data_IF_890702435817
#
_entry.id   IF_890702435817
#
_cell.length_a   1.000
_cell.length_b   1.000
_cell.length_c   1.000
_cell.angle_alpha   90.00
_cell.angle_beta   90.00
_cell.angle_gamma   90.00
#
_symmetry.space_group_name_H-M   'P 1'
#
loop_
_entity.id
_entity.type
_entity.pdbx_description
1 polymer ?
#
# COMPACT_ATOMS: atom_id res chain seq x y z
N UNK A 1 12.33 -23.75 -7.03
CA UNK A 1 13.04 -24.93 -6.91
C UNK A 1 12.05 -25.43 -6.72
N UNK A 2 11.34 -25.80 -5.39
CA UNK A 2 10.38 -26.81 -5.11
C UNK A 2 8.78 -26.95 -5.63
N UNK A 3 8.30 -25.68 -6.56
CA UNK A 3 7.16 -25.77 -7.34
C UNK A 3 7.51 -26.19 -8.77
N UNK A 4 8.27 -25.60 -9.60
CA UNK A 4 8.90 -26.83 -10.63
C UNK A 4 9.51 -28.11 -10.17
N UNK A 5 9.67 -28.43 -9.33
CA UNK A 5 9.66 -29.78 -9.17
C UNK A 5 8.61 -30.84 -9.10
N UNK A 6 7.63 -30.09 -8.08
CA UNK A 6 6.34 -30.52 -8.30
C UNK A 6 5.06 -30.63 -9.48
N UNK A 7 5.97 -29.79 -10.47
CA UNK A 7 5.14 -29.79 -12.00
C UNK A 7 4.34 -28.48 -11.66
N UNK A 8 3.95 -27.57 -10.50
CA UNK A 8 2.90 -26.94 -10.55
C UNK A 8 3.57 -25.29 -10.90
N UNK A 9 4.42 -25.00 -11.87
CA UNK A 9 5.00 -24.46 -11.84
C UNK A 9 4.19 -23.07 -12.45
N UNK A 10 3.71 -23.72 -13.52
CA UNK A 10 2.42 -22.90 -14.67
C UNK A 10 1.30 -22.56 -14.17
N UNK A 11 0.61 -23.39 -13.04
CA UNK A 11 -0.07 -23.08 -12.16
C UNK A 11 -0.27 -22.12 -11.15
N UNK A 12 0.90 -21.57 -11.04
CA UNK A 12 1.05 -20.82 -9.62
C UNK A 12 1.54 -19.14 -10.17
N UNK A 13 0.77 -18.34 -9.26
CA UNK A 13 1.19 -17.20 -9.23
C UNK A 13 1.69 -16.96 -8.45
N UNK A 14 2.88 -16.39 -8.05
CA UNK A 14 4.06 -15.83 -7.48
C UNK A 14 3.80 -14.42 -7.04
N UNK A 15 3.13 -13.66 -6.20
CA UNK A 15 3.70 -12.39 -5.89
C UNK A 15 4.51 -11.77 -4.99
N UNK A 16 5.25 -10.84 -5.05
CA UNK A 16 6.30 -10.13 -3.90
C UNK A 16 5.99 -9.12 -3.91
N UNK A 17 5.70 -8.27 -2.66
CA UNK A 17 5.95 -6.92 -2.23
C UNK A 17 6.55 -6.47 -0.75
N UNK A 18 7.10 -5.38 -0.68
CA UNK A 18 6.40 -5.02 1.20
C UNK A 18 5.80 -4.62 1.19
N UNK A 19 5.72 -4.89 2.59
CA UNK A 19 4.04 -4.03 3.76
C UNK A 19 4.36 -2.90 3.59
N UNK A 20 5.09 -2.05 4.05
CA UNK A 20 5.40 -0.86 4.29
C UNK A 20 7.06 -0.24 3.47
N UNK A 21 7.02 0.58 3.50
CA UNK A 21 8.37 1.70 2.80
C UNK A 21 9.59 1.60 4.54
N UNK A 22 10.62 1.08 3.96
CA UNK A 22 11.92 0.89 4.97
C UNK A 22 11.78 1.33 6.21
N UNK A 23 12.43 0.88 7.60
CA UNK A 23 11.85 0.98 8.89
C UNK A 23 13.01 1.31 9.36
N UNK A 24 12.52 2.71 10.05
CA UNK A 24 13.58 3.87 10.37
C UNK A 24 13.91 3.45 11.81
N UNK A 25 13.82 2.67 12.86
CA UNK A 25 13.57 2.32 14.08
C UNK A 25 15.10 2.09 14.19
N UNK A 26 15.58 2.62 15.45
CA UNK A 26 16.82 2.30 16.25
C UNK A 26 16.88 1.77 17.09
N UNK A 27 16.38 0.60 17.61
CA UNK A 27 16.82 -0.20 18.59
C UNK A 27 17.80 -1.19 17.99
N UNK A 28 19.24 -0.80 18.32
CA UNK A 28 20.58 -2.16 18.12
C UNK A 28 20.76 -2.57 19.42
N UNK A 29 20.33 -3.61 19.89
CA UNK A 29 20.31 -4.48 20.94
C UNK A 29 21.43 -4.69 21.36
N UNK A 30 21.56 -5.27 19.82
CA UNK A 30 23.13 -6.52 19.86
C UNK A 30 24.43 -5.96 18.91
N UNK A 31 25.08 -4.43 19.68
CA UNK A 31 25.83 -4.27 18.34
C UNK A 31 27.11 -4.76 18.56
N UNK A 32 27.55 -5.81 18.95
CA UNK A 32 28.88 -6.57 18.99
C UNK A 32 28.29 -8.08 18.18
N UNK A 33 27.33 -8.52 18.10
CA UNK A 33 26.94 -9.50 17.15
C UNK A 33 26.76 -8.89 15.56
N UNK A 34 27.51 -9.17 14.49
CA UNK A 34 27.30 -9.17 13.64
C UNK A 34 25.55 -9.78 12.70
N UNK A 35 25.31 -8.67 11.60
CA UNK A 35 24.09 -8.94 11.01
C UNK A 35 23.89 -10.24 10.27
N UNK A 36 22.67 -11.28 10.65
CA UNK A 36 22.37 -12.94 10.20
C UNK A 36 22.46 -13.79 11.26
N UNK A 37 22.80 -13.64 12.99
CA UNK A 37 22.28 -14.93 13.20
C UNK A 37 21.50 -14.52 14.09
N UNK A 38 20.40 -15.44 14.67
CA UNK A 38 19.18 -15.39 15.13
C UNK A 38 19.13 -13.94 16.34
N UNK A 39 19.93 -14.26 17.08
CA UNK A 39 20.48 -13.31 18.16
C UNK A 39 20.84 -12.08 17.99
N UNK A 40 21.00 -11.53 16.59
CA UNK A 40 21.56 -10.32 16.33
C UNK A 40 19.84 -9.47 15.92
N UNK A 41 20.11 -8.09 16.24
CA UNK A 41 18.89 -7.45 16.38
C UNK A 41 19.43 -5.95 15.80
N UNK A 42 19.05 -5.89 14.38
CA UNK A 42 19.86 -4.64 13.84
C UNK A 42 19.18 -4.09 12.64
N UNK A 43 18.93 -3.04 12.99
CA UNK A 43 18.16 -1.66 12.62
C UNK A 43 19.51 -0.98 11.29
N UNK A 44 18.30 -0.44 9.99
CA UNK A 44 19.16 0.74 9.02
C UNK A 44 19.05 1.99 9.47
N UNK A 45 18.45 2.13 10.71
CA UNK A 45 18.16 3.64 11.11
C UNK A 45 17.26 4.79 10.12
N UNK A 46 17.21 5.70 10.58
CA UNK A 46 16.11 7.30 9.65
C UNK A 46 17.15 7.43 8.06
N UNK A 47 18.67 6.83 8.49
CA UNK A 47 19.16 6.98 7.29
C UNK A 47 19.05 6.37 5.92
N UNK A 48 19.07 5.29 6.93
CA UNK A 48 19.15 4.44 5.43
C UNK A 48 17.72 3.73 4.98
N UNK A 49 16.98 4.22 5.68
CA UNK A 49 15.31 3.79 5.31
C UNK A 49 15.20 5.20 4.55
N UNK A 50 15.53 6.00 5.08
CA UNK A 50 14.92 7.38 3.82
C UNK A 50 15.92 7.06 2.85
N UNK A 51 17.52 6.30 2.37
CA UNK A 51 18.41 6.25 1.11
C UNK A 51 17.42 5.04 0.35
N UNK A 52 16.76 3.82 0.97
CA UNK A 52 16.46 2.56 0.69
C UNK A 52 15.10 2.82 0.08
N UNK A 53 13.95 3.79 0.19
CA UNK A 53 12.96 4.81 -0.39
C UNK A 53 13.13 5.87 -1.18
N UNK A 54 14.67 5.84 -1.50
CA UNK A 54 14.65 6.87 -2.46
C UNK A 54 14.42 6.32 -3.84
N UNK A 55 13.32 7.49 -4.81
CA UNK A 55 13.22 8.86 -4.50
C UNK A 55 11.86 9.30 -3.69
N UNK A 56 11.16 8.50 -3.53
CA UNK A 56 10.26 8.88 -2.38
C UNK A 56 10.62 9.18 -1.29
N UNK A 57 9.88 10.03 -0.75
CA UNK A 57 9.96 10.78 0.67
C UNK A 57 9.54 10.09 1.89
N UNK A 58 9.99 10.20 2.96
CA UNK A 58 9.95 9.51 4.24
C UNK A 58 10.21 7.87 4.21
N UNK A 59 9.83 7.06 5.12
CA UNK A 59 10.22 5.59 5.57
C UNK A 59 9.09 5.22 6.01
N UNK A 60 8.88 4.16 6.62
CA UNK A 60 7.54 2.84 7.51
C UNK A 60 7.01 4.27 8.63
N UNK A 61 6.11 4.14 8.99
CA UNK A 61 4.76 4.53 10.31
C UNK A 61 4.56 5.92 9.56
N UNK A 62 4.99 6.38 7.84
CA UNK A 62 4.34 7.68 7.55
C UNK A 62 3.51 7.32 6.54
N UNK A 63 2.81 8.24 6.10
CA UNK A 63 1.86 7.88 4.78
C UNK A 63 1.78 9.07 3.56
N UNK A 64 3.53 9.46 3.15
CA UNK A 64 4.22 9.43 2.13
C UNK A 64 4.96 8.39 1.66
N UNK A 65 4.60 9.00 0.15
CA UNK A 65 4.89 7.74 -0.42
C UNK A 65 6.26 6.89 -0.42
N UNK A 66 6.94 7.12 0.37
CA UNK A 66 8.12 6.24 0.73
C UNK A 66 7.96 5.50 2.09
N UNK A 67 6.75 5.99 2.67
CA UNK A 67 6.38 4.95 3.46
C UNK A 67 5.29 3.96 3.26
N UNK A 68 4.35 4.17 1.93
CA UNK A 68 3.12 3.47 1.23
C UNK A 68 3.47 2.64 0.24
N UNK A 69 4.32 3.86 -0.38
CA UNK A 69 4.37 3.10 -2.22
C UNK A 69 5.42 1.63 -1.92
N UNK A 70 5.49 1.14 -2.03
CA UNK A 70 6.39 -0.26 -2.12
C UNK A 70 6.56 -1.10 -3.73
N UNK A 71 7.46 -1.48 -3.87
CA UNK A 71 7.67 -2.59 -5.14
C UNK A 71 6.95 -3.60 -4.97
N UNK A 72 5.90 -4.09 -6.24
CA UNK A 72 4.95 -5.21 -5.97
C UNK A 72 5.51 -5.95 -7.63
N UNK A 73 5.62 -6.99 -7.84
CA UNK A 73 6.39 -7.94 -8.54
C UNK A 73 4.99 -9.49 -8.71
N UNK A 74 4.77 -9.36 -9.92
CA UNK A 74 3.76 -10.54 -10.14
C UNK A 74 4.30 -11.42 -10.82
N UNK A 75 4.16 -12.81 -10.83
CA UNK A 75 4.55 -13.91 -11.76
C UNK A 75 3.97 -15.33 -12.02
N UNK A 76 3.54 -15.21 -13.19
CA UNK A 76 2.52 -16.64 -13.40
C UNK A 76 2.61 -16.54 -14.92
N UNK A 77 3.20 -18.00 -14.74
CA UNK A 77 3.21 -18.37 -16.42
C UNK A 77 2.14 -18.56 -17.28
N UNK A 78 2.38 -18.19 -18.58
CA UNK A 78 1.14 -17.50 -19.63
C UNK A 78 -0.13 -17.04 -19.18
N UNK A 79 0.07 -16.46 -17.83
CA UNK A 79 -1.12 -15.27 -17.68
C UNK A 79 -0.57 -13.84 -17.76
N UNK A 80 0.89 -13.47 -17.40
CA UNK A 80 1.45 -12.52 -16.88
C UNK A 80 2.48 -12.36 -18.11
N UNK A 81 2.42 -11.66 -18.89
CA UNK A 81 3.57 -11.31 -19.61
C UNK A 81 4.71 -10.04 -19.36
N UNK A 82 5.66 -10.39 -19.38
CA UNK A 82 7.08 -9.48 -18.93
C UNK A 82 6.69 -8.29 -19.36
N UNK A 83 6.44 -7.12 -18.50
CA UNK A 83 6.37 -5.83 -18.62
C UNK A 83 6.55 -5.17 -17.00
N UNK A 84 6.39 -3.57 -17.71
CA UNK A 84 6.15 -2.54 -16.10
C UNK A 84 4.36 -1.65 -16.33
N UNK A 85 3.91 -1.71 -15.23
CA UNK A 85 2.85 -0.79 -15.42
C UNK A 85 2.93 0.20 -14.41
N UNK A 86 2.37 1.42 -14.22
CA UNK A 86 2.18 2.43 -13.24
C UNK A 86 0.36 2.39 -12.50
N UNK A 87 -0.55 1.41 -12.79
CA UNK A 87 -1.45 1.43 -12.75
C UNK A 87 -1.31 0.96 -10.81
N UNK A 88 -2.34 1.94 -10.19
CA UNK A 88 -2.15 1.83 -8.62
C UNK A 88 -3.08 0.43 -8.50
N UNK A 89 -1.73 -0.31 -7.64
CA UNK A 89 -2.55 -1.35 -6.73
C UNK A 89 -2.57 -1.00 -5.23
N UNK A 90 -3.29 -1.85 -4.13
CA UNK A 90 -3.12 -1.56 -3.03
C UNK A 90 -3.44 -2.56 -2.18
N UNK A 91 -2.89 -3.11 -0.90
CA UNK A 91 -2.80 -4.18 -0.73
C UNK A 91 -4.47 -5.12 -0.28
N UNK A 92 -5.21 -4.31 -0.24
CA UNK A 92 -6.51 -4.67 -0.10
C UNK A 92 -6.91 -5.51 -1.32
N UNK A 93 -6.36 -5.49 -2.79
CA UNK A 93 -6.70 -5.68 -4.16
C UNK A 93 -5.89 -7.38 -3.83
N UNK A 94 -5.31 -7.42 -3.10
CA UNK A 94 -4.64 -9.16 -3.21
C UNK A 94 -5.63 -9.88 -2.45
N UNK A 95 -6.25 -9.61 -2.12
CA UNK A 95 -7.92 -10.66 -1.48
C UNK A 95 -8.39 -10.73 -2.54
N UNK A 96 -8.97 -9.59 -2.87
CA UNK A 96 -10.34 -9.49 -3.98
C UNK A 96 -9.49 -10.32 -5.57
N UNK A 97 -8.16 -10.34 -6.06
CA UNK A 97 -7.23 -11.02 -6.99
C UNK A 97 -7.42 -12.55 -6.35
N UNK A 98 -7.52 -13.15 -5.29
CA UNK A 98 -7.63 -14.23 -4.80
C UNK A 98 -8.80 -14.94 -5.14
N UNK A 99 -9.73 -14.27 -4.92
CA UNK A 99 -11.27 -14.55 -4.89
C UNK A 99 -11.62 -14.40 -6.28
N UNK A 100 -11.59 -13.58 -6.59
CA UNK A 100 -11.54 -13.79 -8.57
C UNK A 100 -10.72 -15.05 -9.24
N UNK A 101 -9.74 -15.22 -8.97
CA UNK A 101 -9.14 -16.10 -9.71
C UNK A 101 -9.59 -17.49 -8.85
N UNK A 102 -9.88 -17.89 -7.55
CA UNK A 102 -10.13 -18.74 -7.39
C UNK A 102 -12.06 -19.61 -7.13
N UNK A 103 -12.64 -18.51 -7.75
CA UNK A 103 -14.00 -18.18 -7.83
C UNK A 103 -15.01 -18.32 -6.39
N UNK A 104 -13.67 -17.97 -5.63
CA UNK A 104 -14.24 -17.95 -3.75
C UNK A 104 -15.20 -16.68 -3.91
N UNK A 105 -16.77 -16.61 -3.42
CA UNK A 105 -17.63 -15.50 -3.03
C UNK A 105 -17.01 -15.28 -1.13
N UNK A 106 -17.25 -13.66 -1.05
CA UNK A 106 -16.98 -13.37 -0.03
C UNK A 106 -18.01 -13.91 0.75
N UNK A 107 -18.28 -14.42 1.98
CA UNK A 107 -19.82 -14.89 2.92
C UNK A 107 -20.20 -13.18 2.94
N UNK A 108 -21.99 -13.73 3.00
CA UNK A 108 -22.92 -12.01 3.14
C UNK A 108 -22.74 -12.45 4.97
N UNK A 109 -22.56 -13.80 5.62
CA UNK A 109 -22.52 -13.34 6.89
C UNK A 109 -21.55 -14.30 7.68
N UNK A 110 -21.24 -13.97 8.57
CA UNK A 110 -20.18 -14.37 9.69
C UNK A 110 -20.93 -14.60 10.97
N UNK A 111 -20.78 -16.05 11.67
CA UNK A 111 -21.66 -15.92 12.85
C UNK A 111 -22.57 -14.94 12.90
N UNK A 112 -23.79 -15.44 12.05
CA UNK A 112 -25.02 -14.66 12.60
C UNK A 112 -24.46 -13.16 12.30
N UNK A 113 -23.43 -12.66 11.93
CA UNK A 113 -23.56 -11.25 11.53
C UNK A 113 -23.36 -10.89 10.10
N UNK A 114 -24.04 -9.54 9.32
CA UNK A 114 -23.99 -9.29 8.02
C UNK A 114 -22.43 -8.62 8.08
N UNK A 115 -21.60 -9.39 7.10
CA UNK A 115 -20.48 -9.07 6.52
C UNK A 115 -20.75 -7.80 5.24
N UNK A 116 -19.59 -6.82 5.57
CA UNK A 116 -19.07 -5.92 4.23
C UNK A 116 -18.14 -6.67 3.58
N UNK A 117 -18.49 -6.55 1.93
CA UNK A 117 -17.45 -7.04 1.30
C UNK A 117 -16.58 -6.12 1.62
N UNK A 118 -14.82 -6.77 1.63
CA UNK A 118 -13.65 -6.02 1.60
C UNK A 118 -14.02 -4.89 0.46
N UNK A 119 -13.43 -3.91 0.08
CA UNK A 119 -13.09 -2.80 -0.62
C UNK A 119 -12.04 -2.82 -1.82
N UNK A 120 -11.11 -3.67 -1.99
CA UNK A 120 -10.18 -3.75 -2.90
C UNK A 120 -11.10 -4.67 -4.08
N UNK A 121 -10.12 -4.57 -5.21
CA UNK A 121 -10.34 -4.46 -6.66
C UNK A 121 -9.62 -5.47 -7.10
N UNK A 122 -9.54 -6.30 -7.84
CA UNK A 122 -8.73 -7.70 -8.47
C UNK A 122 -7.35 -6.73 -9.14
N UNK A 123 -6.81 -7.43 -8.96
CA UNK A 123 -5.42 -7.09 -10.32
C UNK A 123 -5.34 -8.04 -11.24
N UNK A 124 -6.35 -8.68 -11.46
CA UNK A 124 -6.02 -10.09 -12.75
C UNK A 124 -6.23 -9.33 -14.30
N UNK A 125 -7.39 -8.55 -14.00
CA UNK A 125 -7.29 -7.35 -15.74
C UNK A 125 -5.78 -6.86 -15.61
N UNK A 126 -5.08 -5.94 -14.86
CA UNK A 126 -3.73 -6.21 -14.96
C UNK A 126 -2.46 -7.05 -15.34
N UNK A 127 -2.87 -7.82 -14.66
CA UNK A 127 -1.71 -9.10 -14.93
C UNK A 127 -2.02 -9.78 -16.28
N UNK A 128 -3.07 -9.74 -16.90
CA UNK A 128 -3.97 -10.07 -18.36
C UNK A 128 -3.59 -8.91 -19.18
N UNK A 129 -3.14 -7.96 -18.53
CA UNK A 129 -2.51 -6.54 -19.66
C UNK A 129 -3.50 -5.78 -20.14
N UNK A 130 -4.26 -5.74 -19.59
CA UNK A 130 -5.92 -4.92 -19.33
C UNK A 130 -5.59 -3.68 -18.01
N UNK A 131 -6.29 -3.07 -18.62
CA UNK A 131 -6.40 -1.18 -18.12
C UNK A 131 -7.58 -2.27 -16.98
N UNK A 132 -7.58 -1.50 -15.55
CA UNK A 132 -8.30 -1.72 -14.54
C UNK A 132 -9.06 -0.54 -14.21
N UNK A 133 -10.26 -0.44 -13.89
CA UNK A 133 -10.65 0.26 -13.54
C UNK A 133 -10.41 1.10 -11.82
N UNK A 134 -10.02 2.01 -12.32
CA UNK A 134 -9.25 2.28 -10.74
C UNK A 134 -9.93 2.34 -9.56
N UNK A 135 -8.77 2.52 -8.22
CA UNK A 135 -10.00 3.02 -7.02
C UNK A 135 -10.42 4.34 -6.85
N UNK A 136 -11.57 4.85 -6.82
CA UNK A 136 -11.64 6.02 -6.60
C UNK A 136 -11.16 6.87 -5.76
N UNK A 137 -10.72 6.43 -4.45
CA UNK A 137 -10.13 6.86 -3.25
C UNK A 137 -9.65 5.67 -2.68
N UNK A 138 -8.20 5.87 -2.18
CA UNK A 138 -7.89 5.23 -1.33
C UNK A 138 -7.03 5.39 0.29
N UNK A 139 -7.77 5.35 1.14
CA UNK A 139 -7.51 5.74 2.70
C UNK A 139 -6.34 5.14 3.09
N UNK A 140 -5.29 6.03 4.07
CA UNK A 140 -4.39 4.83 5.05
C UNK A 140 -4.64 6.00 6.20
N UNK A 141 -4.87 5.39 7.37
CA UNK A 141 -4.45 5.46 8.66
C UNK A 141 -3.65 5.13 9.48
N UNK A 142 -2.43 5.18 10.12
CA UNK A 142 -1.62 4.41 11.22
C UNK A 142 -1.18 5.43 12.11
N UNK A 143 -1.55 5.38 13.59
CA UNK A 143 -1.52 6.15 14.67
C UNK A 143 -1.53 7.64 14.08
N UNK A 144 -0.66 8.67 14.21
CA UNK A 144 -1.16 10.08 13.61
C UNK A 144 -0.64 10.04 12.42
N UNK A 145 -0.50 9.02 11.41
CA UNK A 145 -0.23 9.23 9.91
C UNK A 145 -1.47 8.91 9.23
N UNK A 146 -2.15 9.87 8.36
CA UNK A 146 -3.33 10.11 7.75
C UNK A 146 -3.11 10.39 6.50
N UNK A 147 -4.05 9.51 5.45
CA UNK A 147 -3.82 9.84 4.25
C UNK A 147 -5.28 9.81 3.63
N UNK A 148 -5.14 10.42 2.50
CA UNK A 148 -6.12 10.22 1.81
C UNK A 148 -6.00 10.11 -0.20
N UNK A 149 -5.91 9.69 -1.30
CA UNK A 149 -5.90 9.86 -2.55
C UNK A 149 -6.76 9.61 -3.15
N UNK A 150 -7.37 10.36 -4.22
CA UNK A 150 -7.72 10.59 -5.26
C UNK A 150 -7.63 11.21 -6.13
N UNK A 151 -7.85 9.63 -7.36
CA UNK A 151 -7.19 10.26 -8.43
C UNK A 151 -5.21 10.26 -8.53
N UNK A 152 -4.85 11.22 -9.08
CA UNK A 152 -3.77 11.79 -8.70
C UNK A 152 -3.14 12.64 -7.45
N UNK A 153 -4.48 13.29 -7.05
CA UNK A 153 -4.56 14.05 -6.00
C UNK A 153 -4.64 13.26 -4.70
N UNK A 154 -3.54 13.75 -3.86
CA UNK A 154 -3.49 12.70 -1.94
C UNK A 154 -3.07 14.02 -1.54
N UNK A 155 -3.88 13.92 -0.10
CA UNK A 155 -3.49 14.69 0.97
C UNK A 155 -3.00 13.97 2.19
N UNK A 156 -2.07 14.32 2.80
CA UNK A 156 -1.42 13.68 3.52
C UNK A 156 -1.57 14.09 5.21
N UNK A 157 -1.66 13.82 6.49
CA UNK A 157 -1.30 14.77 7.45
C UNK A 157 0.18 15.08 8.47
N UNK A 158 0.21 16.02 8.06
CA UNK A 158 1.98 16.63 8.60
C UNK A 158 1.29 17.21 10.16
N UNK A 159 1.68 16.23 11.11
CA UNK A 159 1.14 16.95 12.49
C UNK A 159 -0.08 17.28 12.52
N UNK A 160 -0.39 18.97 12.48
CA UNK A 160 -1.84 19.08 12.96
C UNK A 160 -2.72 19.71 11.54
N UNK A 161 -1.42 19.91 9.82
CA UNK A 161 -1.96 20.03 8.86
C UNK A 161 -1.91 19.29 8.04
N UNK A 162 -2.71 19.61 6.90
CA UNK A 162 -2.89 18.51 5.89
C UNK A 162 -1.90 19.46 4.73
N UNK A 163 -1.17 18.77 4.07
CA UNK A 163 -0.57 18.92 2.83
C UNK A 163 -1.48 18.32 1.81
N UNK A 164 -1.05 18.95 0.65
CA UNK A 164 -1.58 18.69 -0.98
C UNK A 164 -0.52 18.19 -1.46
N UNK A 165 -0.60 16.88 -2.32
CA UNK A 165 0.25 16.83 -3.57
C UNK A 165 -0.21 16.03 -5.06
N UNK A 166 -0.24 16.32 -5.71
CA UNK A 166 -0.30 15.97 -7.16
C UNK A 166 0.86 14.87 -7.57
N UNK A 167 0.66 13.70 -6.90
CA UNK A 167 1.41 12.86 -7.71
C UNK A 167 2.16 12.33 -9.20
N UNK A 168 1.18 12.67 -10.13
CA UNK A 168 1.74 12.84 -11.34
C UNK A 168 2.66 13.68 -11.43
N UNK A 169 2.52 14.76 -11.17
CA UNK A 169 3.80 16.06 -11.56
C UNK A 169 4.75 16.00 -10.77
N UNK A 170 4.16 15.50 -9.22
CA UNK A 170 5.21 15.35 -8.24
C UNK A 170 5.03 14.35 -7.43
N UNK A 171 5.55 13.14 -7.91
CA UNK A 171 5.49 11.18 -6.66
C UNK A 171 6.17 11.60 -6.28
N UNK A 172 7.26 12.42 -5.58
CA UNK A 172 7.91 12.59 -4.62
C UNK A 172 7.95 13.08 -3.61
N UNK A 173 6.62 13.85 -3.38
CA UNK A 173 6.00 15.08 -2.60
C UNK A 173 6.92 16.07 -2.07
N UNK A 174 7.43 16.58 -2.88
CA UNK A 174 8.43 17.81 -2.71
C UNK A 174 7.63 19.46 -2.97
N UNK A 175 6.82 19.53 -3.41
CA UNK A 175 5.67 20.95 -3.99
C UNK A 175 4.51 20.50 -3.28
N UNK A 176 4.18 20.97 -1.82
CA UNK A 176 2.79 21.44 -1.07
C UNK A 176 1.92 22.19 -1.65
N UNK A 177 0.98 21.78 -2.05
CA UNK A 177 -0.16 22.44 -3.10
C UNK A 177 -1.39 23.15 -2.23
N UNK A 178 -1.10 22.74 -0.77
CA UNK A 178 -2.45 22.92 0.07
C UNK A 178 -2.39 24.50 0.18
N UNK A 179 -1.66 25.90 0.29
CA UNK A 179 -1.57 26.81 -0.04
C UNK A 179 -2.40 27.30 -1.32
N UNK A 180 -1.88 26.63 -2.43
CA UNK A 180 -2.44 26.77 -3.84
C UNK A 180 -3.72 26.89 -3.70
N UNK A 181 -4.42 25.61 -3.38
CA UNK A 181 -5.47 24.92 -3.53
C UNK A 181 -6.41 24.48 -2.44
N UNK A 182 -6.43 25.47 -1.34
CA UNK A 182 -6.91 25.00 -0.08
C UNK A 182 -8.72 24.80 -0.18
N UNK A 183 -9.33 25.23 -0.61
CA UNK A 183 -10.57 24.03 -1.62
C UNK A 183 -10.34 22.68 -1.57
N UNK A 184 -9.62 22.64 -2.21
CA UNK A 184 -9.22 20.78 -2.33
C UNK A 184 -8.29 20.34 -1.34
N UNK A 185 -7.61 21.04 -0.84
CA UNK A 185 -7.04 20.23 0.16
C UNK A 185 -8.16 19.94 1.76
N UNK A 186 -8.99 20.90 1.80
CA UNK A 186 -10.27 21.11 3.10
C UNK A 186 -11.21 19.77 2.18
N UNK A 187 -11.31 19.73 0.82
CA UNK A 187 -12.18 18.85 0.37
C UNK A 187 -11.98 17.05 0.84
N UNK A 188 -10.12 17.16 0.19
CA UNK A 188 -9.86 15.33 0.72
C UNK A 188 -9.98 15.33 1.99
N UNK A 189 -9.38 15.99 2.65
CA UNK A 189 -9.02 16.18 4.32
C UNK A 189 -10.23 15.87 4.84
N UNK A 190 -11.38 16.38 4.64
CA UNK A 190 -13.15 15.70 4.94
C UNK A 190 -13.42 14.44 4.61
N UNK A 191 -13.09 14.84 3.09
CA UNK A 191 -13.43 13.03 2.83
C UNK A 191 -12.92 11.83 3.73
N UNK A 192 -11.33 12.24 4.45
CA UNK A 192 -10.80 11.69 5.64
C UNK A 192 -11.50 11.42 6.80
N UNK A 193 -11.44 12.63 7.18
CA UNK A 193 -12.57 12.48 8.12
C UNK A 193 -14.03 11.66 8.17
N UNK A 194 -14.68 12.03 7.38
CA UNK A 194 -15.54 10.84 7.14
C UNK A 194 -15.51 9.43 6.82
N UNK A 195 -14.55 9.10 6.48
CA UNK A 195 -14.01 7.80 5.82
C UNK A 195 -14.23 7.14 7.99
N UNK A 196 -12.99 7.84 8.42
CA UNK A 196 -12.38 7.39 9.25
C UNK A 196 -13.78 7.60 11.01
N UNK A 197 -14.40 8.51 10.75
CA UNK A 197 -15.74 7.36 11.49
C UNK A 197 -16.37 6.56 11.39
N UNK A 198 -16.90 6.56 9.88
CA UNK A 198 -17.69 5.48 9.31
C UNK A 198 -16.64 3.98 10.01
N UNK A 199 -15.29 4.09 9.86
CA UNK A 199 -14.83 3.09 9.86
C UNK A 199 -14.69 2.88 12.28
N UNK A 200 -15.04 4.01 13.00
CA UNK A 200 -15.30 3.54 13.72
C UNK A 200 -16.51 3.11 14.45
N UNK A 201 -17.37 3.63 14.04
CA UNK A 201 -18.91 2.57 14.09
C UNK A 201 -19.03 0.82 13.64
N UNK A 202 -17.54 0.49 14.63
CA UNK A 202 -17.98 -1.48 14.39
C UNK A 202 -18.66 -1.90 15.68
N UNK A 203 -19.65 -2.23 15.21
CA UNK A 203 -20.39 -3.06 16.18
C UNK A 203 -18.93 -3.96 17.36
N UNK A 204 -19.24 -3.33 18.83
CA UNK A 204 -18.54 -4.29 19.58
C UNK A 204 -18.95 -5.59 19.20
#
# INVERSE_FOLDING_TARGET
AKVRELGKWDNTLIMFLADNGACPEQPNTTPDIPPGPVESYRTISVGWANASNTPYRKFKSTDYEGGIRTPFIAHWPGVIKPGMTNQVGHIIDVSATFREITGAKYPKEILGKKTKPPPGKSLLPIFKGKERKPHKEIYWRFNRANAVRQGELKVVRAGKSWELYDLKADPTETKNLAKERPKKTAELAQMWEDWNEDCKIRPK
#
